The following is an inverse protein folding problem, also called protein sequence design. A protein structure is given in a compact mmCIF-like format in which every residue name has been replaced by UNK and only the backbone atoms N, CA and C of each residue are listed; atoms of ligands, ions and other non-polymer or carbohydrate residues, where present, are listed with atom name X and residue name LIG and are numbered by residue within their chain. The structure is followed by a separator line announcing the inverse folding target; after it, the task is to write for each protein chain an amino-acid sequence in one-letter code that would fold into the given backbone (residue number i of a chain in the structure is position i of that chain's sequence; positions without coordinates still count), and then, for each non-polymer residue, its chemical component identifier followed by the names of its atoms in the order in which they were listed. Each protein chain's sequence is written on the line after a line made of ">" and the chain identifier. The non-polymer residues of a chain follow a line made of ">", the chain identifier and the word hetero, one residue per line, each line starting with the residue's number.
data_IF_814269198795
#
_entry.id   IF_814269198795
#
_cell.length_a   1.000
_cell.length_b   1.000
_cell.length_c   1.000
_cell.angle_alpha   90.00
_cell.angle_beta   90.00
_cell.angle_gamma   90.00
#
_symmetry.space_group_name_H-M   'P 1'
#
loop_
_entity.id
_entity.type
_entity.pdbx_description
1 polymer ?
#
# COMPACT_ATOMS: atom_id res chain seq x y z
N UNK A 1 -62.31 -39.31 -31.55
CA UNK A 1 -62.39 -38.82 -30.35
C UNK A 1 -61.14 -38.64 -29.13
N UNK A 2 -60.53 -37.31 -29.98
CA UNK A 2 -59.15 -37.03 -28.94
C UNK A 2 -60.04 -36.20 -27.38
N UNK A 3 -59.41 -36.71 -26.31
CA UNK A 3 -59.96 -35.91 -25.45
C UNK A 3 -59.82 -34.35 -25.64
N UNK A 4 -60.40 -33.47 -24.70
CA UNK A 4 -59.58 -32.14 -24.70
C UNK A 4 -58.70 -31.90 -23.97
N UNK A 5 -57.32 -30.96 -24.28
CA UNK A 5 -56.37 -30.88 -23.61
C UNK A 5 -56.82 -30.18 -22.72
N UNK A 6 -56.50 -30.45 -21.53
CA UNK A 6 -57.01 -29.31 -20.08
C UNK A 6 -55.33 -29.32 -19.64
N UNK A 7 -55.35 -27.54 -19.55
CA UNK A 7 -54.60 -26.97 -19.08
C UNK A 7 -54.73 -26.51 -17.62
N UNK A 8 -53.74 -27.19 -17.21
CA UNK A 8 -53.92 -27.45 -15.80
C UNK A 8 -52.90 -26.51 -15.18
N UNK A 9 -52.90 -25.49 -14.08
CA UNK A 9 -52.32 -24.57 -13.42
C UNK A 9 -51.27 -23.59 -14.49
N UNK A 10 -52.16 -22.55 -15.01
CA UNK A 10 -51.79 -21.59 -14.98
C UNK A 10 -50.72 -20.71 -14.26
N UNK A 11 -50.17 -20.39 -13.50
CA UNK A 11 -49.70 -19.91 -12.43
C UNK A 11 -49.00 -18.51 -13.71
N UNK A 12 -50.20 -17.54 -13.09
CA UNK A 12 -49.67 -16.11 -13.27
C UNK A 12 -49.20 -15.49 -12.29
N UNK A 13 -47.80 -15.57 -12.09
CA UNK A 13 -46.63 -15.04 -11.46
C UNK A 13 -46.80 -13.44 -11.70
N UNK A 14 -47.13 -12.56 -10.72
CA UNK A 14 -46.86 -11.35 -10.88
C UNK A 14 -45.92 -10.86 -11.50
N UNK A 15 -45.91 -10.57 -12.80
CA UNK A 15 -44.65 -9.46 -13.16
C UNK A 15 -44.21 -8.92 -12.49
N UNK A 16 -43.19 -8.73 -11.51
CA UNK A 16 -42.83 -7.72 -10.49
C UNK A 16 -43.06 -6.28 -10.92
N UNK A 17 -44.30 -5.64 -10.55
CA UNK A 17 -44.29 -4.32 -10.81
C UNK A 17 -42.66 -3.51 -10.65
N UNK A 18 -42.58 -2.99 -11.63
CA UNK A 18 -41.06 -2.57 -12.43
C UNK A 18 -41.20 -0.98 -11.36
N UNK A 19 -40.44 -0.64 -10.25
CA UNK A 19 -40.67 0.04 -9.69
C UNK A 19 -40.57 0.94 -10.79
N UNK A 20 -41.43 2.48 -10.36
CA UNK A 20 -41.47 3.20 -11.79
C UNK A 20 -39.68 4.09 -11.61
N UNK A 21 -39.18 3.67 -10.34
CA UNK A 21 -38.00 4.69 -10.09
C UNK A 21 -36.50 3.57 -10.75
N UNK A 22 -36.15 3.42 -11.76
CA UNK A 22 -35.12 2.93 -12.60
C UNK A 22 -33.69 3.46 -11.76
N UNK A 23 -33.58 1.98 -11.58
CA UNK A 23 -31.71 2.77 -11.07
C UNK A 23 -30.85 3.19 -11.82
N UNK A 24 -29.38 3.84 -11.86
CA UNK A 24 -28.42 4.37 -12.54
C UNK A 24 -28.28 2.91 -13.54
N UNK A 25 -27.19 2.93 -15.28
CA UNK A 25 -27.28 2.02 -15.48
C UNK A 25 -25.94 1.70 -15.01
N UNK A 26 -26.15 0.02 -15.25
CA UNK A 26 -25.47 -1.10 -14.30
C UNK A 26 -23.87 -0.89 -14.80
N UNK A 27 -23.26 -0.62 -13.46
CA UNK A 27 -21.52 -0.92 -13.86
C UNK A 27 -21.05 1.06 -14.71
N UNK A 28 -22.01 1.67 -14.27
CA UNK A 28 -21.41 3.10 -14.80
C UNK A 28 -21.40 4.27 -14.10
N UNK A 29 -21.22 3.47 -12.66
CA UNK A 29 -20.01 4.08 -11.50
C UNK A 29 -18.71 3.73 -11.82
N UNK A 30 -18.35 5.46 -11.81
CA UNK A 30 -16.82 5.66 -11.49
C UNK A 30 -16.12 6.62 -10.68
N UNK A 31 -15.26 6.14 -9.82
CA UNK A 31 -14.42 7.40 -9.50
C UNK A 31 -13.71 7.83 -10.16
N UNK A 32 -12.85 8.67 -10.06
CA UNK A 32 -11.60 9.67 -11.00
C UNK A 32 -11.43 10.89 -10.07
N UNK A 33 -10.50 11.73 -10.88
CA UNK A 33 -9.76 12.59 -9.80
C UNK A 33 -9.64 12.52 -8.42
N UNK A 34 -9.34 11.76 -7.70
CA UNK A 34 -8.67 11.23 -6.24
C UNK A 34 -7.88 12.25 -5.88
N UNK A 35 -7.83 12.90 -4.94
CA UNK A 35 -6.69 13.24 -4.18
C UNK A 35 -6.52 12.95 -3.46
N UNK A 36 -6.20 13.67 -1.83
CA UNK A 36 -5.72 13.16 -0.38
C UNK A 36 -7.27 13.00 0.28
N UNK A 37 -7.87 14.02 -0.07
CA UNK A 37 -9.21 14.45 0.57
C UNK A 37 -10.49 14.55 -0.27
N UNK A 38 -10.43 14.00 -1.62
CA UNK A 38 -11.80 14.30 -2.55
C UNK A 38 -11.76 13.49 -3.35
N UNK A 39 -12.30 13.00 -3.89
CA UNK A 39 -12.89 11.95 -5.25
C UNK A 39 -14.10 12.37 -5.98
N UNK A 40 -13.90 12.87 -7.60
CA UNK A 40 -15.38 12.63 -8.40
C UNK A 40 -15.91 11.31 -8.45
N UNK A 41 -16.97 11.42 -8.09
CA UNK A 41 -17.94 10.02 -8.24
C UNK A 41 -18.60 10.68 -9.37
N UNK A 42 -19.31 9.51 -10.88
CA UNK A 42 -19.98 9.75 -11.97
C UNK A 42 -20.80 8.48 -12.55
N UNK A 43 -21.72 8.93 -12.70
CA UNK A 43 -22.84 8.05 -13.16
C UNK A 43 -23.46 7.82 -14.38
N UNK A 44 -24.70 7.13 -15.16
CA UNK A 44 -24.82 6.86 -16.12
C UNK A 44 -26.42 6.77 -16.00
N UNK A 45 -27.29 7.77 -16.06
CA UNK A 45 -28.77 7.53 -16.09
C UNK A 45 -29.33 7.00 -17.07
N UNK A 46 -30.19 6.40 -16.64
CA UNK A 46 -31.30 5.46 -18.14
C UNK A 46 -32.60 6.21 -18.33
N UNK A 47 -32.96 7.46 -17.57
CA UNK A 47 -33.66 8.06 -17.67
C UNK A 47 -33.58 9.56 -17.86
N UNK A 48 -33.77 10.41 -18.92
CA UNK A 48 -33.56 12.06 -18.65
C UNK A 48 -34.94 12.70 -17.51
N UNK A 49 -35.04 12.32 -17.40
CA UNK A 49 -36.79 12.52 -16.72
C UNK A 49 -35.98 12.45 -14.88
N UNK A 50 -35.15 12.08 -14.63
CA UNK A 50 -34.53 11.79 -13.04
C UNK A 50 -33.85 13.20 -12.93
N UNK A 51 -33.79 13.58 -12.14
CA UNK A 51 -33.40 14.64 -11.15
C UNK A 51 -32.55 14.69 -10.12
N UNK A 52 -32.77 13.66 -9.61
CA UNK A 52 -31.80 13.71 -7.96
C UNK A 52 -31.95 12.08 -7.70
N UNK A 53 -30.52 11.91 -7.33
CA UNK A 53 -29.84 10.85 -6.88
C UNK A 53 -29.48 10.98 -5.77
N UNK A 54 -29.28 9.49 -5.24
CA UNK A 54 -28.05 9.71 -3.73
C UNK A 54 -27.28 8.95 -3.91
N UNK A 55 -25.91 9.07 -3.16
CA UNK A 55 -24.53 8.58 -3.48
C UNK A 55 -24.48 8.26 -2.03
N UNK A 56 -24.16 6.74 -1.58
CA UNK A 56 -23.99 6.25 -0.35
C UNK A 56 -22.26 5.82 -0.66
N UNK A 57 -21.56 6.70 0.42
CA UNK A 57 -19.88 5.86 0.36
C UNK A 57 -19.94 5.87 1.86
N UNK A 58 -18.81 5.12 2.13
CA UNK A 58 -18.30 4.45 3.80
C UNK A 58 -16.46 4.43 3.44
N UNK A 59 -15.54 4.68 4.66
CA UNK A 59 -14.68 3.38 4.59
C UNK A 59 -14.79 2.26 4.43
N UNK A 60 -13.97 1.38 3.58
CA UNK A 60 -14.12 -0.25 3.81
C UNK A 60 -14.33 -0.96 5.02
N UNK A 61 -13.21 -0.09 6.22
CA UNK A 61 -13.12 -0.55 7.25
C UNK A 61 -14.90 -0.93 8.27
N UNK A 62 -15.43 0.22 7.76
CA UNK A 62 -17.04 1.22 8.36
C UNK A 62 -17.79 0.27 8.06
N UNK A 63 -19.02 0.28 9.00
CA UNK A 63 -20.32 -0.54 8.56
C UNK A 63 -21.44 -0.07 7.97
N UNK A 64 -21.36 1.72 8.70
CA UNK A 64 -22.41 2.90 8.14
C UNK A 64 -21.98 3.19 6.99
N UNK A 65 -22.81 3.32 6.05
CA UNK A 65 -22.76 4.20 4.74
C UNK A 65 -22.96 5.66 5.26
N UNK A 66 -22.02 6.65 4.73
CA UNK A 66 -22.72 8.21 4.89
C UNK A 66 -23.56 8.70 3.40
N UNK A 67 -24.64 9.37 3.42
CA UNK A 67 -25.62 9.92 2.34
C UNK A 67 -25.45 11.08 2.11
N UNK A 68 -25.20 11.46 0.89
CA UNK A 68 -24.97 12.59 -0.02
C UNK A 68 -26.10 12.19 -1.00
N UNK A 69 -27.07 13.75 -1.38
CA UNK A 69 -27.46 14.35 -2.44
C UNK A 69 -26.77 14.71 -3.61
N UNK A 70 -27.00 14.29 -5.02
CA UNK A 70 -26.62 14.55 -6.09
C UNK A 70 -28.08 15.48 -7.16
N UNK A 71 -27.68 16.55 -7.86
CA UNK A 71 -28.95 17.08 -8.72
C UNK A 71 -27.90 16.77 -10.04
N UNK A 72 -27.18 15.96 -10.86
CA UNK A 72 -26.23 15.70 -11.43
C UNK A 72 -25.77 14.44 -11.31
N UNK A 73 -25.63 13.50 -12.57
CA UNK A 73 -24.96 12.77 -12.71
C UNK A 73 -23.65 13.02 -12.22
N UNK A 74 -22.96 13.28 -11.54
CA UNK A 74 -21.04 13.77 -10.74
C UNK A 74 -21.70 14.36 -9.64
N UNK A 75 -20.83 14.40 -8.85
CA UNK A 75 -20.83 14.69 -7.47
C UNK A 75 -19.87 14.65 -7.12
N UNK A 76 -18.68 15.58 -6.53
CA UNK A 76 -17.50 15.20 -6.14
C UNK A 76 -17.50 15.39 -3.95
N UNK A 77 -17.00 14.04 -3.95
CA UNK A 77 -17.06 13.43 -2.49
C UNK A 77 -15.57 14.00 -1.73
N UNK A 78 -16.18 14.52 -0.64
CA UNK A 78 -14.51 15.82 0.16
C UNK A 78 -14.75 15.44 1.12
N UNK A 79 -13.97 15.93 1.90
CA UNK A 79 -13.50 15.48 3.13
C UNK A 79 -13.08 14.14 3.75
N UNK A 80 -12.71 13.42 2.89
CA UNK A 80 -12.49 12.01 2.76
C UNK A 80 -10.77 11.79 3.44
N UNK A 81 -10.55 11.31 4.10
CA UNK A 81 -9.52 10.22 4.92
C UNK A 81 -8.43 10.31 3.97
N UNK A 82 -7.30 10.72 3.74
CA UNK A 82 -6.12 10.05 2.81
C UNK A 82 -5.55 8.84 3.26
N UNK A 83 -4.91 8.32 2.25
CA UNK A 83 -4.68 6.96 1.99
C UNK A 83 -5.41 5.67 2.76
N UNK A 84 -6.81 6.06 2.01
CA UNK A 84 -7.56 5.09 2.25
C UNK A 84 -8.67 4.72 1.23
N UNK A 85 -9.16 3.23 1.44
CA UNK A 85 -10.32 2.73 0.84
C UNK A 85 -11.56 2.89 1.25
N UNK A 86 -12.00 3.11 0.07
CA UNK A 86 -13.29 3.43 -0.08
C UNK A 86 -14.30 2.80 -0.81
N UNK A 87 -15.99 2.40 -0.27
CA UNK A 87 -16.93 1.62 -0.91
C UNK A 87 -17.70 2.58 -1.56
N UNK A 88 -18.83 2.66 -2.49
CA UNK A 88 -19.14 4.06 -3.19
C UNK A 88 -20.83 3.31 -4.03
N UNK A 89 -22.03 3.38 -3.92
CA UNK A 89 -22.77 3.01 -5.01
C UNK A 89 -23.82 4.30 -5.21
N UNK A 90 -24.51 4.04 -6.14
CA UNK A 90 -25.90 5.08 -6.45
C UNK A 90 -27.04 4.82 -6.67
N UNK A 91 -27.92 5.15 -5.85
CA UNK A 91 -29.17 5.05 -6.29
C UNK A 91 -30.14 6.59 -6.83
N UNK A 92 -30.99 6.32 -7.89
CA UNK A 92 -32.07 7.38 -7.78
C UNK A 92 -33.00 7.64 -7.10
N UNK A 93 -33.32 8.89 -6.70
CA UNK A 93 -34.10 9.66 -6.08
C UNK A 93 -35.43 10.16 -6.60
N UNK A 94 -36.14 9.20 -6.28
CA UNK A 94 -37.78 9.20 -7.36
C UNK A 94 -38.71 10.07 -6.17
N UNK A 95 -38.26 10.72 -5.13
CA UNK A 95 -39.22 11.38 -3.83
C UNK A 95 -39.37 10.56 -3.02
N UNK A 96 -40.64 10.06 -3.26
CA UNK A 96 -41.30 8.87 -2.50
C UNK A 96 -40.81 7.62 -2.21
N UNK A 97 -39.67 7.20 -3.11
CA UNK A 97 -39.26 6.32 -3.35
C UNK A 97 -37.82 6.30 -3.88
N UNK A 98 -36.13 5.32 -3.51
CA UNK A 98 -35.23 5.15 -3.93
C UNK A 98 -35.47 3.58 -4.77
N UNK A 99 -34.60 4.29 -5.74
CA UNK A 99 -34.14 2.73 -6.78
C UNK A 99 -33.56 1.93 -5.94
N UNK A 100 -33.59 0.67 -6.36
CA UNK A 100 -32.39 -0.42 -6.21
C UNK A 100 -31.14 0.32 -6.18
N UNK A 101 -30.27 -0.07 -5.45
CA UNK A 101 -28.73 0.54 -5.24
C UNK A 101 -27.95 -0.25 -7.08
N UNK A 102 -26.71 0.84 -7.66
CA UNK A 102 -25.99 0.15 -8.62
C UNK A 102 -24.97 -0.78 -8.02
N UNK A 103 -24.37 -1.69 -8.36
CA UNK A 103 -23.29 -2.27 -7.83
C UNK A 103 -22.08 -1.52 -7.31
N UNK A 104 -21.93 -1.72 -5.93
CA UNK A 104 -20.68 -0.73 -5.33
C UNK A 104 -19.54 -1.00 -5.88
N UNK A 105 -19.02 0.07 -5.75
CA UNK A 105 -17.17 0.11 -6.29
C UNK A 105 -16.54 0.29 -5.04
N UNK A 106 -15.04 0.33 -5.75
CA UNK A 106 -14.19 0.81 -4.64
C UNK A 106 -12.84 2.02 -4.82
N UNK A 107 -12.71 2.94 -4.16
CA UNK A 107 -11.75 3.78 -4.69
C UNK A 107 -10.84 3.89 -3.60
N UNK A 108 -9.68 4.40 -3.58
CA UNK A 108 -8.86 5.17 -2.81
C UNK A 108 -8.31 6.51 -2.95
N UNK A 109 -8.41 7.17 -1.90
CA UNK A 109 -7.71 7.97 -1.87
C UNK A 109 -6.30 8.30 -2.45
N UNK A 110 -5.59 9.04 -2.81
CA UNK A 110 -4.08 9.56 -2.57
C UNK A 110 -3.43 9.23 -1.46
N UNK A 111 -2.13 9.58 -0.82
CA UNK A 111 -1.80 9.15 0.42
C UNK A 111 -0.91 10.63 0.15
N UNK A 112 -1.13 10.74 1.77
CA UNK A 112 -0.91 12.59 2.31
C UNK A 112 0.54 12.08 2.04
N UNK A 113 1.26 13.58 2.32
CA UNK A 113 2.97 13.69 2.58
C UNK A 113 2.94 13.52 4.11
N UNK A 114 3.99 12.44 4.29
CA UNK A 114 4.65 12.14 5.73
C UNK A 114 5.42 13.20 6.02
N UNK A 115 4.76 13.75 7.87
CA UNK A 115 5.20 14.87 8.14
C UNK A 115 6.08 14.39 9.45
N UNK A 116 5.13 13.23 9.83
CA UNK A 116 5.26 13.28 11.72
C UNK A 116 6.50 12.02 11.36
N UNK A 117 6.92 12.25 12.68
CA UNK A 117 8.21 11.44 13.00
C UNK A 117 8.70 10.88 14.20
N UNK A 118 9.25 9.84 14.14
CA UNK A 118 9.73 8.59 13.77
C UNK A 118 8.71 8.51 12.68
N UNK A 119 8.80 8.28 11.65
CA UNK A 119 7.66 7.08 10.45
C UNK A 119 8.66 5.88 10.90
N UNK A 120 7.53 4.59 11.01
CA UNK A 120 8.02 3.77 10.56
C UNK A 120 7.16 2.64 9.70
N UNK A 121 8.24 1.59 9.02
CA UNK A 121 7.18 0.60 8.52
C UNK A 121 7.87 -0.57 8.64
N UNK A 122 6.78 -1.73 9.36
CA UNK A 122 7.11 -3.14 9.19
C UNK A 122 6.34 -4.24 8.40
N UNK A 123 5.56 -3.41 7.03
CA UNK A 123 5.27 -3.99 6.58
C UNK A 123 3.95 -5.13 6.71
N UNK A 124 3.54 -4.96 7.87
CA UNK A 124 2.27 -5.81 8.35
C UNK A 124 1.16 -4.94 8.00
N UNK A 125 1.07 -4.07 8.03
CA UNK A 125 -0.68 -3.56 7.06
C UNK A 125 -0.29 -3.51 5.24
N UNK A 126 0.88 -4.18 4.92
CA UNK A 126 1.34 -3.90 3.64
C UNK A 126 1.71 -3.00 2.87
N UNK A 127 1.88 -2.97 1.86
CA UNK A 127 2.63 -1.79 1.50
C UNK A 127 1.60 -0.37 0.77
N UNK A 128 1.00 -0.34 1.67
CA UNK A 128 0.05 1.00 1.42
C UNK A 128 0.75 2.27 1.18
N UNK A 129 0.59 3.03 0.22
CA UNK A 129 1.67 4.27 -0.16
C UNK A 129 2.85 4.26 -0.19
N UNK A 130 3.67 2.77 -0.61
CA UNK A 130 4.65 2.53 -0.91
C UNK A 130 4.37 2.23 -2.17
N UNK A 131 5.15 2.53 -3.30
CA UNK A 131 4.56 1.85 -4.94
C UNK A 131 6.15 0.81 -5.66
N UNK A 132 5.93 0.28 -6.07
CA UNK A 132 7.05 -0.42 -6.75
C UNK A 132 7.17 -0.46 -8.15
N UNK A 133 8.18 -0.20 -9.02
CA UNK A 133 8.51 0.25 -10.51
C UNK A 133 9.31 -0.97 -11.07
N UNK A 134 9.18 -1.09 -12.24
CA UNK A 134 10.07 -2.50 -12.82
C UNK A 134 11.03 -1.21 -13.78
N UNK A 135 12.55 -1.51 -13.32
CA UNK A 135 14.01 -1.15 -13.71
C UNK A 135 14.11 -1.78 -15.50
N UNK A 136 13.94 -3.00 -15.08
CA UNK A 136 14.07 -3.90 -16.29
C UNK A 136 12.93 -3.87 -16.67
N UNK A 137 12.58 -3.66 -17.47
CA UNK A 137 10.86 -4.43 -18.26
C UNK A 137 10.49 -6.06 -18.51
N UNK A 138 9.38 -6.17 -17.47
CA UNK A 138 9.04 -7.80 -17.37
C UNK A 138 9.34 -8.06 -16.12
N UNK A 139 10.28 -7.23 -15.21
CA UNK A 139 10.57 -7.84 -13.86
C UNK A 139 9.64 -7.90 -13.16
N UNK A 140 9.41 -9.07 -12.13
CA UNK A 140 8.56 -9.27 -10.98
C UNK A 140 9.34 -7.79 -10.11
N UNK A 141 7.77 -6.99 -9.23
CA UNK A 141 7.72 -6.54 -8.29
C UNK A 141 8.10 -6.99 -6.99
N UNK A 142 8.39 -5.46 -6.23
CA UNK A 142 8.52 -6.24 -5.20
C UNK A 142 7.08 -6.46 -4.27
N UNK A 143 7.38 -7.91 -3.43
CA UNK A 143 5.66 -8.33 -3.06
C UNK A 143 6.67 -8.31 -1.54
N UNK A 144 5.73 -8.82 -0.81
CA UNK A 144 5.61 -9.47 0.67
C UNK A 144 5.62 -10.76 0.96
N UNK A 145 6.39 -10.94 1.91
CA UNK A 145 7.26 -12.58 2.48
C UNK A 145 6.75 -12.67 3.90
N UNK A 146 6.38 -13.70 4.00
CA UNK A 146 6.60 -14.29 5.91
C UNK A 146 8.12 -15.06 6.05
N UNK A 147 8.96 -15.22 5.15
CA UNK A 147 9.91 -15.49 5.51
C UNK A 147 10.67 -15.23 3.81
N UNK A 148 12.57 -15.54 4.84
CA UNK A 148 13.05 -14.66 3.54
C UNK A 148 15.06 -16.19 3.78
N UNK A 149 15.07 -16.61 2.29
CA UNK A 149 16.19 -17.11 2.68
C UNK A 149 17.57 -16.15 2.96
N UNK A 150 17.81 -16.93 4.09
CA UNK A 150 19.33 -16.43 4.11
C UNK A 150 20.24 -17.71 4.10
N UNK A 151 21.32 -17.61 3.43
CA UNK A 151 22.29 -18.88 3.16
C UNK A 151 21.47 -19.99 2.57
N UNK A 152 20.95 -20.85 3.33
CA UNK A 152 20.79 -22.09 3.13
C UNK A 152 19.50 -22.56 3.70
N UNK A 153 18.92 -21.53 5.16
CA UNK A 153 17.64 -21.57 5.86
C UNK A 153 16.82 -20.63 5.12
N UNK A 154 15.34 -20.68 5.49
CA UNK A 154 14.59 -19.50 5.97
C UNK A 154 14.74 -18.77 7.33
N UNK A 155 14.81 -17.77 6.77
CA UNK A 155 14.96 -16.73 8.04
C UNK A 155 13.27 -15.91 8.78
N UNK A 156 12.68 -16.30 9.43
CA UNK A 156 11.51 -15.62 9.88
C UNK A 156 12.05 -13.37 9.27
N UNK A 157 11.25 -12.86 9.33
CA UNK A 157 11.18 -11.41 9.36
C UNK A 157 11.28 -10.63 10.96
N UNK A 158 11.76 -9.94 10.77
CA UNK A 158 12.75 -8.81 11.55
C UNK A 158 11.24 -8.96 12.84
N UNK A 159 10.14 -7.60 11.90
CA UNK A 159 8.90 -7.34 12.70
C UNK A 159 8.15 -8.01 12.43
N UNK A 160 6.80 -8.10 13.24
CA UNK A 160 5.87 -8.41 12.91
C UNK A 160 5.70 -10.16 12.12
N UNK A 161 5.22 -10.55 11.05
CA UNK A 161 5.06 -11.43 9.88
C UNK A 161 5.23 -11.04 9.02
N UNK A 162 5.37 -10.43 8.33
CA UNK A 162 5.52 -9.98 6.75
C UNK A 162 6.90 -8.61 6.84
N UNK A 163 7.60 -8.92 5.64
CA UNK A 163 8.60 -8.23 5.20
C UNK A 163 8.34 -8.01 3.47
N UNK A 164 8.93 -6.98 3.09
CA UNK A 164 9.08 -6.51 1.88
C UNK A 164 10.05 -7.44 1.09
N UNK A 165 10.00 -8.19 -0.07
CA UNK A 165 10.91 -9.07 -0.79
C UNK A 165 10.90 -8.91 -1.94
N UNK A 166 12.10 -9.28 -2.65
CA UNK A 166 12.28 -8.94 -4.02
C UNK A 166 13.19 -10.17 -4.80
N UNK A 167 12.50 -10.84 -6.10
CA UNK A 167 12.90 -12.00 -6.67
C UNK A 167 14.55 -12.44 -6.45
N UNK A 168 15.13 -13.29 -6.45
CA UNK A 168 16.43 -13.80 -7.10
C UNK A 168 16.44 -13.77 -8.51
N UNK A 169 15.58 -14.06 -9.50
CA UNK A 169 15.66 -13.88 -10.75
C UNK A 169 16.62 -13.21 -11.93
N UNK A 170 17.54 -13.93 -12.39
CA UNK A 170 18.82 -13.33 -12.83
C UNK A 170 18.47 -12.53 -14.16
N UNK A 171 18.84 -10.80 -13.84
CA UNK A 171 18.44 -10.18 -14.91
C UNK A 171 17.49 -9.14 -14.44
N UNK A 172 16.63 -9.62 -13.36
CA UNK A 172 15.50 -9.20 -12.90
C UNK A 172 16.01 -7.60 -12.34
N UNK A 173 15.15 -6.67 -12.40
CA UNK A 173 15.67 -5.30 -11.65
C UNK A 173 14.10 -4.41 -11.02
N UNK A 174 13.91 -4.07 -9.93
CA UNK A 174 12.56 -3.53 -9.44
C UNK A 174 12.61 -2.49 -8.42
N UNK A 175 11.99 -1.26 -8.37
CA UNK A 175 12.42 -0.53 -7.15
C UNK A 175 11.21 0.01 -6.06
N UNK A 176 11.38 -0.46 -4.87
CA UNK A 176 10.17 -0.26 -4.02
C UNK A 176 10.40 1.38 -3.61
N UNK A 177 9.63 2.07 -3.92
CA UNK A 177 9.41 3.85 -3.29
C UNK A 177 8.87 3.81 -2.30
N UNK A 178 9.40 4.30 -1.14
CA UNK A 178 8.23 5.17 -0.58
C UNK A 178 7.18 6.41 -0.08
N UNK A 179 6.72 6.51 0.88
CA UNK A 179 5.47 7.68 0.42
C UNK A 179 6.71 8.53 0.32
N UNK A 180 5.99 10.01 -0.06
CA UNK A 180 6.16 10.78 0.16
C UNK A 180 6.41 11.50 1.58
N UNK A 181 7.76 12.25 1.68
CA UNK A 181 8.35 12.58 3.12
C UNK A 181 8.33 14.32 3.29
N UNK A 182 7.57 15.00 3.89
CA UNK A 182 8.13 16.81 4.26
C UNK A 182 9.54 16.36 5.30
N UNK A 183 11.07 16.34 5.11
CA UNK A 183 11.84 16.32 6.03
C UNK A 183 12.17 17.69 6.59
N UNK A 184 11.58 19.09 6.13
CA UNK A 184 11.95 19.78 5.85
C UNK A 184 11.85 20.56 7.82
N UNK A 185 10.97 19.60 8.62
CA UNK A 185 11.29 20.05 10.15
C UNK A 185 12.46 19.22 10.48
N UNK A 186 13.63 18.04 9.79
CA UNK A 186 14.41 17.03 10.63
C UNK A 186 15.41 18.11 10.28
N UNK A 187 16.38 18.02 11.15
CA UNK A 187 17.60 19.04 11.52
C UNK A 187 19.13 18.03 11.04
N UNK A 188 18.66 16.67 11.32
CA UNK A 188 19.53 15.38 10.69
C UNK A 188 18.77 14.63 10.41
N UNK A 189 18.00 14.41 9.53
CA UNK A 189 17.03 13.03 8.42
C UNK A 189 18.21 11.59 8.52
N UNK A 190 17.65 10.60 9.07
CA UNK A 190 18.38 9.72 9.08
C UNK A 190 17.07 9.00 8.45
N UNK A 191 17.50 7.36 7.60
CA UNK A 191 16.84 6.31 7.28
C UNK A 191 17.52 5.10 8.24
N UNK A 192 16.74 3.95 8.71
CA UNK A 192 17.32 2.85 8.85
C UNK A 192 16.51 1.61 8.71
N UNK A 193 17.15 0.58 8.35
CA UNK A 193 16.26 -0.44 8.05
C UNK A 193 17.10 -1.96 8.21
N UNK A 194 16.07 -3.01 8.39
CA UNK A 194 17.01 -4.37 8.38
C UNK A 194 16.74 -4.63 6.77
N UNK A 195 17.93 -5.33 6.43
CA UNK A 195 18.11 -6.31 5.01
C UNK A 195 18.89 -6.96 5.28
N UNK A 196 18.10 -8.32 4.23
CA UNK A 196 19.11 -9.62 4.34
C UNK A 196 19.52 -9.50 2.62
N UNK A 197 20.48 -10.34 2.33
CA UNK A 197 21.32 -10.64 1.08
C UNK A 197 22.05 -11.55 1.56
N UNK A 198 20.71 -12.74 1.23
CA UNK A 198 22.16 -14.22 1.57
C UNK A 198 22.79 -14.86 0.03
N UNK A 199 23.54 -16.04 -0.04
CA UNK A 199 24.38 -16.16 -1.40
C UNK A 199 24.03 -17.28 -1.66
N UNK A 200 23.32 -17.65 -2.85
CA UNK A 200 23.09 -18.91 -3.60
C UNK A 200 25.30 -19.00 -4.25
N UNK A 201 25.79 -19.89 -3.95
CA UNK A 201 26.64 -20.36 -5.00
C UNK A 201 27.62 -19.64 -5.09
N UNK A 202 27.66 -18.29 -4.18
CA UNK A 202 28.48 -17.07 -4.51
C UNK A 202 27.57 -16.31 -5.03
N UNK A 203 26.45 -16.06 -5.89
CA UNK A 203 26.01 -14.90 -6.53
C UNK A 203 25.21 -14.64 -5.16
N UNK A 204 25.26 -12.89 -5.35
CA UNK A 204 24.35 -12.29 -4.23
C UNK A 204 23.52 -11.22 -4.97
N UNK A 205 22.40 -10.47 -4.76
CA UNK A 205 22.32 -10.06 -5.29
C UNK A 205 22.39 -8.27 -4.65
N UNK A 206 22.26 -7.27 -5.93
CA UNK A 206 22.61 -6.31 -4.88
C UNK A 206 21.10 -5.44 -4.32
N UNK A 207 21.77 -4.83 -3.49
CA UNK A 207 20.08 -3.79 -2.79
C UNK A 207 21.36 -2.16 -2.89
N UNK A 208 20.60 -1.67 -3.93
CA UNK A 208 21.05 -0.06 -3.87
C UNK A 208 19.52 0.90 -3.05
N UNK A 209 20.06 1.67 -2.23
CA UNK A 209 19.24 2.84 -1.45
C UNK A 209 19.12 4.32 -2.34
N UNK A 210 18.84 4.94 -2.81
CA UNK A 210 18.51 5.80 -3.76
C UNK A 210 18.00 6.80 -3.15
N UNK A 211 17.69 8.21 -3.72
CA UNK A 211 16.55 9.41 -2.98
C UNK A 211 16.31 10.11 -4.35
N UNK A 212 15.31 11.13 -4.19
CA UNK A 212 15.45 12.11 -4.60
C UNK A 212 14.64 13.19 -4.17
N UNK A 213 14.77 14.36 -4.57
CA UNK A 213 14.13 15.55 -3.38
C UNK A 213 12.94 16.04 -3.90
N UNK A 214 12.72 15.73 -4.98
CA UNK A 214 11.62 15.98 -5.68
C UNK A 214 10.91 14.89 -6.48
N UNK A 215 9.51 14.62 -6.40
CA UNK A 215 9.19 13.42 -7.68
C UNK A 215 9.30 13.70 -9.07
N UNK A 216 9.87 15.13 -9.57
CA UNK A 216 10.39 15.46 -10.79
C UNK A 216 11.29 15.09 -10.46
N UNK A 217 12.26 14.83 -9.90
CA UNK A 217 14.01 14.81 -9.88
C UNK A 217 14.29 13.23 -10.25
N UNK A 218 15.65 13.01 -10.92
CA UNK A 218 16.14 12.03 -11.42
C UNK A 218 16.93 11.11 -10.13
N UNK A 219 16.30 9.97 -9.29
CA UNK A 219 16.91 9.60 -8.68
C UNK A 219 18.50 8.88 -8.42
N UNK A 220 18.52 9.40 -7.05
CA UNK A 220 20.39 9.59 -6.93
C UNK A 220 20.74 8.09 -6.02
N UNK A 221 21.75 7.18 -6.50
CA UNK A 221 22.47 6.43 -5.61
C UNK A 221 22.66 7.05 -3.98
N UNK A 222 22.58 6.34 -2.82
CA UNK A 222 23.15 6.79 -1.62
C UNK A 222 24.17 5.86 -1.58
N UNK A 223 23.74 4.71 -1.25
CA UNK A 223 24.49 3.46 -0.77
C UNK A 223 24.23 2.13 -1.57
N UNK A 224 25.31 1.01 -2.06
CA UNK A 224 24.96 -0.40 -2.75
C UNK A 224 25.42 -1.25 -1.79
N UNK A 225 24.64 -2.44 -1.67
CA UNK A 225 24.72 -3.41 -0.51
C UNK A 225 25.20 -4.40 -1.54
N UNK A 226 26.25 -5.36 -1.52
CA UNK A 226 26.82 -6.55 -2.12
C UNK A 226 27.47 -7.46 -1.11
N UNK A 227 27.34 -7.37 0.38
CA UNK A 227 28.04 -8.45 0.81
C UNK A 227 26.64 -9.26 1.47
N UNK A 228 27.07 -10.22 1.34
CA UNK A 228 25.92 -11.48 1.74
C UNK A 228 25.96 -11.22 2.95
N UNK A 229 25.30 -11.87 3.63
CA UNK A 229 25.10 -12.20 5.06
C UNK A 229 24.16 -13.97 5.52
N UNK A 230 24.56 -14.08 6.97
CA UNK A 230 23.58 -15.31 7.19
C UNK A 230 22.71 -15.06 8.52
N UNK A 231 22.43 -13.47 8.15
CA UNK A 231 21.45 -12.91 9.40
C UNK A 231 20.70 -11.57 8.81
N UNK A 232 19.73 -11.63 9.45
CA UNK A 232 18.99 -9.89 8.84
C UNK A 232 20.28 -8.61 9.68
N UNK A 233 20.83 -7.68 8.52
CA UNK A 233 21.71 -6.33 8.99
C UNK A 233 20.94 -5.52 9.17
N UNK A 234 20.60 -4.67 10.09
CA UNK A 234 20.42 -3.46 10.69
C UNK A 234 21.88 -2.34 9.67
N UNK A 235 21.38 -1.05 9.03
CA UNK A 235 21.80 -0.18 8.83
C UNK A 235 20.96 0.96 8.75
N UNK A 236 21.92 2.24 8.64
CA UNK A 236 21.37 3.46 8.64
C UNK A 236 21.87 4.62 7.75
N UNK A 237 20.94 5.13 7.09
CA UNK A 237 21.90 6.06 6.02
C UNK A 237 21.48 7.65 6.26
N UNK A 238 22.23 8.55 6.35
CA UNK A 238 21.71 10.15 6.46
C UNK A 238 21.19 10.28 5.08
N UNK A 239 20.26 11.26 5.05
CA UNK A 239 19.46 11.38 4.11
C UNK A 239 20.00 13.03 3.59
N UNK A 240 21.03 13.57 2.38
CA UNK A 240 21.14 14.53 2.08
C UNK A 240 20.01 15.51 1.39
N UNK A 241 20.58 16.49 1.65
CA UNK A 241 19.24 17.46 0.45
C UNK A 241 17.54 17.54 0.88
N UNK A 242 17.23 17.41 2.47
CA UNK A 242 16.27 17.28 2.84
C UNK A 242 15.08 18.64 2.15
N UNK A 243 13.69 17.95 2.20
CA UNK A 243 12.82 18.41 1.01
C UNK A 243 11.53 18.33 1.89
N UNK A 244 10.50 18.79 0.93
CA UNK A 244 9.13 18.73 1.50
C UNK A 244 8.17 17.88 0.60
N UNK A 245 9.39 17.37 -0.42
CA UNK A 245 8.40 15.78 -2.01
C UNK A 245 9.65 15.06 -1.65
N UNK A 246 10.05 14.62 -0.38
CA UNK A 246 11.21 13.88 -0.74
C UNK A 246 10.90 12.12 -0.23
N UNK A 247 11.29 11.73 -1.54
CA UNK A 247 11.18 10.19 -1.37
C UNK A 247 12.77 9.31 -1.54
N UNK A 248 11.91 7.94 -0.87
CA UNK A 248 13.67 7.23 -0.97
C UNK A 248 13.25 5.85 -1.66
N UNK A 249 13.87 4.70 -2.13
CA UNK A 249 13.75 3.82 -2.66
C UNK A 249 14.84 2.81 -2.64
N UNK A 250 14.42 1.83 -2.73
CA UNK A 250 15.25 0.25 -2.17
C UNK A 250 15.46 -0.46 -4.06
N UNK A 251 16.59 -0.13 -4.59
CA UNK A 251 16.67 -1.53 -5.70
C UNK A 251 17.27 -2.15 -5.64
N UNK A 252 16.76 -3.52 -5.83
CA UNK A 252 17.39 -4.92 -5.98
C UNK A 252 17.39 -5.29 -7.45
N UNK A 253 18.61 -6.05 -7.56
CA UNK A 253 19.00 -6.33 -8.83
C UNK A 253 20.01 -7.78 -9.01
N UNK A 254 18.73 -8.44 -9.10
CA UNK A 254 18.50 -10.17 -9.05
C UNK A 254 19.58 -10.82 -9.81
N UNK A 255 20.46 -11.72 -9.74
CA UNK A 255 21.95 -12.47 -10.00
C UNK A 255 21.77 -13.98 -10.03
N UNK A 256 20.59 -14.28 -9.51
CA UNK A 256 20.03 -15.96 -9.23
C UNK A 256 20.46 -16.57 -8.07
N UNK A 257 20.65 -15.30 -6.70
CA UNK A 257 21.18 -15.94 -5.35
C UNK A 257 19.42 -15.85 -4.48
N UNK A 258 19.28 -15.52 -3.80
CA UNK A 258 18.46 -15.72 -2.67
C UNK A 258 17.21 -14.71 -2.30
N UNK A 259 17.24 -13.60 -3.90
CA UNK A 259 16.65 -12.54 -3.54
C UNK A 259 17.19 -11.21 -2.22
N UNK A 260 16.68 -10.24 -2.36
CA UNK A 260 16.20 -9.60 -1.17
C UNK A 260 15.49 -9.08 0.01
N UNK A 261 15.34 -9.07 1.13
CA UNK A 261 14.34 -8.69 2.40
C UNK A 261 14.59 -7.33 2.69
N UNK A 262 14.00 -6.46 3.00
CA UNK A 262 14.09 -5.24 4.02
C UNK A 262 12.40 -5.50 4.71
N UNK A 263 13.17 -4.71 6.12
CA UNK A 263 11.98 -5.18 7.01
C UNK A 263 12.25 -3.82 8.02
N UNK A 264 11.40 -3.40 9.06
CA UNK A 264 11.63 -2.56 9.94
C UNK A 264 12.42 -1.02 9.61
N UNK A 265 11.56 -0.81 8.34
CA UNK A 265 12.37 0.80 7.80
C UNK A 265 11.47 1.29 8.97
N UNK A 266 12.83 2.68 9.60
CA UNK A 266 11.88 3.62 10.19
C UNK A 266 12.89 4.88 9.47
N UNK A 267 12.44 6.47 9.40
CA UNK A 267 12.83 7.54 8.95
C UNK A 267 12.62 8.34 9.83
N UNK A 268 13.82 9.48 10.87
CA UNK A 268 14.03 9.67 11.80
C UNK A 268 14.77 11.10 12.09
N UNK A 269 14.69 11.82 13.09
CA UNK A 269 16.03 12.95 13.50
C UNK A 269 16.72 12.52 14.04
N UNK A 270 18.15 12.08 14.04
CA UNK A 270 19.20 11.65 14.38
C UNK A 270 19.65 12.83 15.90
N UNK A 271 19.21 14.33 15.42
CA UNK A 271 19.45 15.05 16.77
C UNK A 271 18.24 14.86 17.90
N UNK A 272 17.14 14.03 17.72
CA UNK A 272 16.23 14.27 18.82
C UNK A 272 16.34 12.72 19.72
N UNK A 273 17.72 12.11 19.43
CA UNK A 273 17.74 10.49 20.27
C UNK A 273 18.82 11.23 21.28
N UNK A 274 18.50 11.50 22.32
CA UNK A 274 19.68 11.20 23.14
C UNK A 274 20.67 10.25 23.20
N UNK A 275 21.70 10.82 22.89
CA UNK A 275 23.35 10.21 22.36
C UNK A 275 22.73 8.56 22.74
N UNK A 276 23.02 7.87 21.26
CA UNK A 276 23.22 6.32 21.75
C UNK A 276 24.54 5.77 22.67
N UNK A 277 24.21 5.47 23.39
CA UNK A 277 25.13 4.86 24.19
C UNK A 277 25.58 3.74 23.54
N UNK A 278 26.66 3.97 22.72
CA UNK A 278 27.74 2.67 22.20
C UNK A 278 26.78 1.75 22.94
N UNK A 279 26.53 0.37 22.86
CA UNK A 279 26.31 -0.75 23.71
C UNK A 279 27.50 -1.06 24.75
N UNK A 280 27.68 -0.56 26.04
CA UNK A 280 28.58 -0.59 26.94
C UNK A 280 29.24 -2.25 26.69
N UNK A 281 30.54 -2.61 26.49
CA UNK A 281 30.87 -3.83 25.92
C UNK A 281 30.70 -4.75 27.30
N UNK A 282 29.76 -5.95 27.08
CA UNK A 282 29.60 -6.88 27.73
C UNK A 282 30.67 -6.90 28.91
N UNK A 283 30.67 -7.19 30.11
CA UNK A 283 31.24 -7.24 31.05
C UNK A 283 32.31 -8.41 30.90
N UNK A 284 33.40 -8.57 30.69
CA UNK A 284 33.81 -9.84 30.82
C UNK A 284 33.52 -11.05 31.54
N UNK A 285 33.26 -11.70 31.29
CA UNK A 285 33.08 -13.04 32.23
C UNK A 285 34.26 -12.91 33.43
N UNK A 286 34.06 -12.62 34.80
CA UNK A 286 34.67 -12.92 35.95
C UNK A 286 36.00 -14.61 35.62
N UNK A 287 36.67 -14.20 35.47
CA UNK A 287 37.75 -15.44 35.49
C UNK A 287 37.43 -16.00 37.62
N UNK A 288 36.87 -17.08 36.98
CA UNK A 288 36.73 -18.26 38.29
C UNK A 288 38.12 -17.82 38.64
N UNK A 289 37.98 -18.10 40.07
CA UNK A 289 39.04 -18.13 41.53
C UNK A 289 39.79 -19.34 41.38
N UNK A 290 41.15 -19.29 40.91
CA UNK A 290 42.31 -20.14 41.11
C UNK A 290 42.33 -20.83 42.47
N UNK A 291 41.53 -21.90 42.88
CA UNK A 291 41.65 -22.83 43.68
C UNK A 291 43.09 -22.81 44.63
N UNK A 292 43.19 -22.12 45.90
CA UNK A 292 44.81 -22.21 46.45
C UNK A 292 44.91 -24.02 47.07
N UNK A 293 46.35 -24.45 46.60
CA UNK A 293 46.33 -25.57 47.08
C UNK A 293 47.17 -25.59 48.35
#
# INVERSE_FOLDING_TARGET
>A
NQPPAIIDNVIVEPVGIETSCARPVANSVVASNETTTSATISWTDNDESHTAWNVYYKLSSEEEYTMVSASETTIELTDLLPSSTYLVYVTTDCGDEESNPTATITFNTLCDVISDFPYFQGFEAGINCWTAEEIVPGSQLWGLTEDVYLYEDLSPVIEGTQAAWHTYNGGESSRLITPTFDLTSLTNPYISFYYALGSWQGLVESLTVQYRASTEDTWTDLLTFTTPFDQWVLDSIALPNPSATYQIAFVSLGVDGYGVGLDAITVYDAEGEPGGTDPEPEPEPCDAPTALS
#
